data_IF_524969440121
#
_entry.id   IF_524969440121
#
_cell.length_a   1.000
_cell.length_b   1.000
_cell.length_c   1.000
_cell.angle_alpha   90.00
_cell.angle_beta   90.00
_cell.angle_gamma   90.00
#
_symmetry.space_group_name_H-M   'P 1'
#
loop_
_entity.id
_entity.type
_entity.pdbx_description
1 polymer ?
#
# COMPACT_ATOMS: atom_id res chain seq x y z
N UNK A 1 8.98 -22.76 -7.08
CA UNK A 1 8.27 -22.61 -5.61
C UNK A 1 8.93 -21.89 -5.14
N UNK A 2 9.20 -20.92 -4.50
CA UNK A 2 9.64 -20.44 -3.49
C UNK A 2 10.09 -20.71 -2.30
N UNK A 3 11.67 -21.21 -1.81
CA UNK A 3 11.45 -22.01 -0.58
C UNK A 3 10.47 -21.72 0.95
N UNK A 4 10.33 -22.38 1.35
CA UNK A 4 10.09 -22.35 2.79
C UNK A 4 10.22 -21.23 3.33
N UNK A 5 11.67 -20.95 3.14
CA UNK A 5 12.56 -19.53 4.17
C UNK A 5 12.67 -18.26 3.68
N UNK A 6 12.15 -18.80 2.06
CA UNK A 6 11.89 -17.64 1.65
C UNK A 6 10.20 -16.81 1.85
N UNK A 7 9.24 -17.72 1.66
CA UNK A 7 8.11 -17.75 2.37
C UNK A 7 8.16 -17.14 3.46
N UNK A 8 8.23 -17.94 4.42
CA UNK A 8 8.64 -17.29 5.68
C UNK A 8 9.23 -15.69 5.91
N UNK A 9 10.30 -15.65 5.22
CA UNK A 9 11.12 -14.17 5.02
C UNK A 9 9.97 -13.07 4.40
N UNK A 10 9.13 -13.45 3.58
CA UNK A 10 8.15 -12.86 3.30
C UNK A 10 7.21 -11.99 4.02
N UNK A 11 6.37 -13.09 4.97
CA UNK A 11 5.71 -12.58 6.16
C UNK A 11 6.86 -12.19 7.04
N UNK A 12 7.57 -12.17 7.36
CA UNK A 12 8.27 -11.24 8.61
C UNK A 12 8.96 -9.80 7.93
N UNK A 13 9.20 -9.89 6.92
CA UNK A 13 9.36 -8.67 6.19
C UNK A 13 8.11 -7.40 6.37
N UNK A 14 6.39 -8.44 5.63
CA UNK A 14 5.69 -7.54 5.39
C UNK A 14 5.18 -7.23 7.36
N UNK A 15 5.41 -8.14 8.05
CA UNK A 15 5.02 -7.83 9.83
C UNK A 15 5.85 -6.66 10.20
N UNK A 16 7.66 -6.49 9.44
CA UNK A 16 8.57 -5.73 10.29
C UNK A 16 8.26 -4.33 9.23
N UNK A 17 7.55 -4.08 8.18
CA UNK A 17 7.36 -2.67 7.47
C UNK A 17 5.66 -1.99 8.60
N UNK A 18 4.73 -3.40 8.47
CA UNK A 18 3.42 -2.78 9.10
C UNK A 18 4.17 -2.36 10.71
N UNK A 19 4.61 -2.94 11.49
CA UNK A 19 5.10 -2.59 12.85
C UNK A 19 6.24 -0.99 12.59
N UNK A 20 6.95 -0.94 11.69
CA UNK A 20 7.77 0.25 11.73
C UNK A 20 6.52 1.38 11.19
N UNK A 21 6.23 1.30 10.47
CA UNK A 21 5.05 2.32 10.01
C UNK A 21 3.59 2.82 11.12
N UNK A 22 3.69 1.69 11.88
CA UNK A 22 2.41 1.91 13.37
C UNK A 22 3.35 1.78 14.65
N UNK A 23 4.18 2.19 15.03
CA UNK A 23 5.02 2.82 15.73
C UNK A 23 4.15 4.02 16.50
N UNK A 24 3.87 3.81 17.29
CA UNK A 24 3.04 5.18 18.60
C UNK A 24 1.78 4.96 18.73
N UNK A 25 1.87 4.18 17.20
CA UNK A 25 0.09 4.55 16.51
C UNK A 25 -1.12 3.29 17.20
N UNK A 26 -1.88 4.26 17.86
CA UNK A 26 -3.01 3.53 18.83
C UNK A 26 -3.51 2.98 17.88
N UNK A 27 -4.94 1.74 17.63
CA UNK A 27 -5.94 1.10 17.42
C UNK A 27 -6.90 2.21 17.09
N UNK A 28 -6.78 2.30 15.96
CA UNK A 28 -7.94 2.91 15.08
C UNK A 28 -9.30 2.31 14.76
N UNK A 29 -10.26 2.61 14.29
CA UNK A 29 -11.46 1.74 14.03
C UNK A 29 -11.73 2.67 12.50
N UNK A 30 -11.85 2.45 11.42
CA UNK A 30 -11.81 2.51 9.75
C UNK A 30 -13.38 3.41 10.18
N UNK A 31 -13.56 4.58 9.74
CA UNK A 31 -14.47 5.23 8.75
C UNK A 31 -14.59 4.94 7.37
N UNK A 32 -14.93 3.87 7.14
CA UNK A 32 -15.23 4.03 5.58
C UNK A 32 -15.48 4.40 4.90
N UNK A 33 -16.56 5.64 5.52
CA UNK A 33 -17.39 6.68 4.81
C UNK A 33 -15.89 7.61 4.10
N UNK A 34 -14.83 7.78 4.68
CA UNK A 34 -13.80 8.70 4.59
C UNK A 34 -12.77 8.05 3.87
N UNK A 35 -12.77 6.96 3.70
CA UNK A 35 -11.67 6.42 2.55
C UNK A 35 -11.38 6.96 1.69
N UNK A 36 -10.40 7.39 1.63
CA UNK A 36 -9.47 7.37 -0.14
C UNK A 36 -10.05 6.23 -1.37
N UNK A 37 -10.35 6.42 -2.73
CA UNK A 37 -10.64 5.23 -3.42
C UNK A 37 -9.49 3.97 -2.99
N UNK A 38 -8.25 4.00 -3.15
CA UNK A 38 -7.33 3.30 -2.86
C UNK A 38 -7.31 2.72 -1.61
N UNK A 39 -7.44 3.24 -0.44
CA UNK A 39 -7.72 2.83 0.69
C UNK A 39 -8.82 1.75 0.91
N UNK A 40 -10.22 2.41 0.16
CA UNK A 40 -11.01 1.35 0.15
C UNK A 40 -10.83 0.30 -0.34
N UNK A 41 -10.51 0.23 -1.71
CA UNK A 41 -10.21 -0.82 -2.40
C UNK A 41 -8.99 -1.87 -1.25
N UNK A 42 -8.11 -1.53 -0.80
CA UNK A 42 -7.20 -1.72 -0.69
C UNK A 42 -8.04 -2.98 1.05
N UNK A 43 -9.05 -1.95 1.65
CA UNK A 43 -10.08 -2.43 2.67
C UNK A 43 -11.09 -3.44 2.22
N UNK A 44 -11.64 -3.67 0.59
CA UNK A 44 -11.98 -4.73 0.63
C UNK A 44 -11.49 -5.85 0.04
N UNK A 45 -10.37 -5.66 -0.18
CA UNK A 45 -9.41 -6.86 -1.05
C UNK A 45 -8.67 -7.67 0.58
N UNK A 46 -8.43 -6.97 1.33
CA UNK A 46 -8.38 -7.78 3.08
C UNK A 46 -9.62 -8.49 3.47
N UNK A 47 -10.31 -7.65 3.22
CA UNK A 47 -11.93 -8.18 3.72
C UNK A 47 -12.10 -9.54 3.09
N UNK A 48 -12.10 -9.23 1.78
CA UNK A 48 -12.70 -10.38 1.09
C UNK A 48 -11.65 -11.74 0.70
N UNK A 49 -10.04 -11.75 0.76
CA UNK A 49 -8.85 -12.28 1.42
C UNK A 49 -8.72 -13.03 2.65
N UNK A 50 -9.09 -12.76 3.44
CA UNK A 50 -10.26 -13.04 4.85
C UNK A 50 -10.92 -13.52 5.24
N UNK A 51 -11.87 -13.45 4.50
CA UNK A 51 -12.80 -14.46 4.30
C UNK A 51 -12.46 -15.72 3.45
N UNK A 52 -12.17 -15.84 1.96
CA UNK A 52 -11.52 -16.43 1.75
C UNK A 52 -10.68 -17.55 2.56
N UNK A 53 -9.49 -16.95 3.28
CA UNK A 53 -8.96 -18.19 4.31
C UNK A 53 -9.92 -18.50 5.52
N UNK A 54 -10.51 -18.08 5.75
CA UNK A 54 -11.73 -18.63 6.69
C UNK A 54 -12.12 -19.40 6.10
N UNK A 55 -12.79 -19.48 5.36
CA UNK A 55 -13.82 -20.77 4.48
C UNK A 55 -12.59 -21.70 3.84
N UNK A 56 -11.14 -21.39 3.60
CA UNK A 56 -10.62 -22.78 3.65
C UNK A 56 -10.18 -23.63 4.61
N UNK A 57 -9.81 -22.61 6.03
CA UNK A 57 -9.71 -23.34 7.18
C UNK A 57 -10.87 -24.00 7.62
N UNK A 58 -11.75 -23.44 8.08
CA UNK A 58 -13.02 -24.40 8.00
C UNK A 58 -13.59 -25.27 7.27
N UNK A 59 -13.07 -25.70 5.90
CA UNK A 59 -12.69 -27.08 5.03
C UNK A 59 -11.42 -27.49 5.37
N UNK A 60 -10.69 -27.02 6.36
CA UNK A 60 -9.56 -27.89 6.59
C UNK A 60 -8.45 -27.82 5.52
N UNK A 61 -8.62 -27.11 4.82
CA UNK A 61 -7.97 -26.46 3.07
C UNK A 61 -6.48 -25.38 3.60
N UNK A 62 -5.55 -26.10 5.02
CA UNK A 62 -4.72 -24.86 5.37
C UNK A 62 -4.17 -24.24 4.09
N UNK A 63 -3.25 -25.44 3.31
CA UNK A 63 -2.51 -24.59 2.63
C UNK A 63 -2.97 -23.81 1.25
N UNK A 64 -4.07 -24.06 1.24
CA UNK A 64 -5.13 -23.07 0.16
C UNK A 64 -5.07 -21.15 1.14
N UNK A 65 -5.19 -21.46 2.37
CA UNK A 65 -5.18 -20.33 2.91
C UNK A 65 -4.16 -19.61 3.35
N UNK A 66 -2.95 -20.37 4.02
CA UNK A 66 -1.49 -19.65 3.77
C UNK A 66 -1.05 -19.40 1.68
N UNK A 67 -1.81 -19.84 1.16
CA UNK A 67 -1.05 -19.76 -0.47
C UNK A 67 -1.88 -18.24 -0.66
N UNK A 68 -3.36 -18.06 -0.21
CA UNK A 68 -3.84 -16.51 -0.47
C UNK A 68 -3.19 -15.71 0.33
N UNK A 69 -2.77 -15.51 1.93
CA UNK A 69 -1.86 -14.72 2.65
C UNK A 69 -0.84 -14.80 1.65
N UNK A 70 -0.28 -15.42 1.52
CA UNK A 70 1.28 -15.40 0.99
C UNK A 70 1.31 -14.21 -0.34
N UNK A 71 0.19 -14.71 -1.69
CA UNK A 71 0.10 -14.32 -2.85
C UNK A 71 -0.24 -13.07 -2.05
N UNK A 72 -1.55 -12.28 -1.21
CA UNK A 72 -2.00 -11.07 -0.99
C UNK A 72 -0.58 -10.29 -0.49
N UNK A 73 0.40 -11.24 0.92
CA UNK A 73 1.43 -10.34 0.98
C UNK A 73 2.49 -9.40 -0.17
N UNK A 74 2.80 -10.25 -1.08
CA UNK A 74 3.46 -10.09 -2.10
C UNK A 74 3.07 -9.38 -3.15
N UNK A 75 1.93 -10.05 -3.67
CA UNK A 75 1.59 -8.90 -4.97
C UNK A 75 0.35 -8.03 -4.66
N UNK A 76 -0.01 -7.71 -3.64
CA UNK A 76 -1.40 -6.87 -3.46
C UNK A 76 -0.53 -5.49 -2.03
N UNK A 77 0.11 -6.01 -1.00
CA UNK A 77 0.67 -5.10 -0.21
C UNK A 77 1.94 -5.16 -0.78
N UNK A 78 2.93 -5.92 -0.96
CA UNK A 78 4.73 -5.08 -0.64
C UNK A 78 4.62 -4.71 -2.32
N UNK A 79 3.94 -5.01 -3.36
CA UNK A 79 4.45 -4.83 -4.89
C UNK A 79 3.48 -3.74 -5.33
N UNK A 80 2.36 -3.31 -4.70
CA UNK A 80 1.32 -2.71 -4.78
C UNK A 80 1.07 -1.48 -3.64
N UNK A 81 0.31 -2.17 -2.42
CA UNK A 81 -0.43 -0.91 -1.99
C UNK A 81 0.36 -0.32 -1.13
N UNK A 82 2.00 -0.95 -1.04
CA UNK A 82 2.90 -0.43 0.46
C UNK A 82 3.84 0.53 -0.46
N UNK A 83 3.89 -0.08 -1.68
CA UNK A 83 4.72 0.75 -2.24
C UNK A 83 3.92 2.49 -2.99
N UNK A 84 2.71 1.94 -3.34
CA UNK A 84 2.01 3.31 -3.41
C UNK A 84 2.00 4.48 -2.06
N UNK A 85 2.24 3.43 -1.06
CA UNK A 85 1.71 4.60 0.04
C UNK A 85 3.20 5.03 0.77
N UNK A 86 4.21 4.43 0.45
CA UNK A 86 5.78 5.23 0.79
C UNK A 86 5.03 6.62 0.91
N UNK A 87 5.44 7.14 -0.24
CA UNK A 87 5.42 8.74 -0.14
C UNK A 87 4.66 9.33 0.95
N UNK A 88 3.20 9.06 0.88
CA UNK A 88 1.97 9.41 2.26
C UNK A 88 2.55 9.33 3.15
N UNK A 89 3.23 8.00 3.59
CA UNK A 89 3.27 7.41 4.64
C UNK A 89 4.73 8.16 5.50
N UNK A 90 5.68 8.73 4.38
CA UNK A 90 6.97 9.23 5.12
C UNK A 90 7.38 10.53 4.87
N UNK A 91 6.20 11.21 4.19
CA UNK A 91 6.17 12.98 3.69
C UNK A 91 4.79 13.73 4.08
N UNK A 92 3.67 13.21 4.49
CA UNK A 92 2.56 13.80 4.81
C UNK A 92 2.90 14.07 6.05
N UNK A 93 2.35 15.42 6.46
CA UNK A 93 2.19 15.66 8.29
C UNK A 93 1.62 14.54 8.58
N UNK A 94 2.18 14.54 9.85
CA UNK A 94 1.29 13.60 10.51
C UNK A 94 -0.25 13.25 11.39
N UNK A 95 -1.53 14.14 10.84
CA UNK A 95 -2.53 14.45 11.09
C UNK A 95 -3.26 14.89 9.43
N UNK A 96 -2.39 14.44 8.69
CA UNK A 96 -3.26 14.60 7.14
C UNK A 96 -4.06 14.00 7.08
N UNK A 97 -5.38 13.99 6.47
CA UNK A 97 -6.35 13.04 6.48
C UNK A 97 -6.06 11.97 5.39
N UNK A 98 -5.56 11.77 4.43
CA UNK A 98 -4.75 10.96 3.87
C UNK A 98 -3.55 9.82 4.49
N UNK A 99 -2.74 10.34 5.21
CA UNK A 99 -2.05 9.70 6.42
C UNK A 99 -2.99 8.75 6.84
N UNK A 100 -3.54 9.37 7.83
CA UNK A 100 -4.86 9.02 8.88
C UNK A 100 -5.57 8.02 8.51
N UNK A 101 -5.84 8.15 7.01
CA UNK A 101 -6.68 7.20 6.02
C UNK A 101 -5.79 5.83 6.13
N UNK A 102 -4.41 6.39 5.28
CA UNK A 102 -3.98 4.64 5.38
C UNK A 102 -3.47 4.26 6.28
N UNK A 103 -2.89 4.45 7.27
CA UNK A 103 -2.68 4.10 8.51
C UNK A 103 -3.22 3.12 9.31
N UNK A 104 -5.16 3.77 9.31
CA UNK A 104 -6.11 3.00 9.64
C UNK A 104 -6.74 1.92 9.11
N UNK A 105 -6.11 1.97 7.53
CA UNK A 105 -5.97 0.56 6.78
C UNK A 105 -5.17 -0.35 7.23
N UNK A 106 -3.90 0.46 7.54
CA UNK A 106 -2.70 -0.69 7.99
C UNK A 106 -2.87 -1.01 9.61
N UNK A 107 -3.40 -0.56 10.51
CA UNK A 107 -3.73 -1.07 11.48
C UNK A 107 -5.23 -2.41 11.19
N UNK A 108 -5.43 -1.98 10.49
CA UNK A 108 -6.76 -3.48 9.63
C UNK A 108 -5.47 -4.47 9.25
N UNK A 109 -4.89 -4.38 8.30
CA UNK A 109 -4.04 -5.50 7.59
C UNK A 109 -2.73 -6.09 8.98
N UNK A 110 -2.51 -5.38 9.73
CA UNK A 110 -1.50 -5.93 10.41
C UNK A 110 -2.53 -6.73 11.12
N UNK A 111 -3.12 -6.32 12.20
CA UNK A 111 -4.28 -7.04 12.98
C UNK A 111 -4.90 -8.39 12.23
N UNK A 112 -5.50 -8.30 10.71
CA UNK A 112 -5.95 -9.24 10.11
C UNK A 112 -5.05 -10.44 9.43
N UNK A 113 -3.58 -10.21 9.19
CA UNK A 113 -2.41 -10.88 8.98
C UNK A 113 -2.43 -12.06 10.05
N UNK A 114 -1.86 -10.84 10.76
CA UNK A 114 -1.43 -11.48 12.43
C UNK A 114 -2.12 -12.72 13.04
N UNK A 115 -3.73 -12.38 13.15
CA UNK A 115 -4.38 -13.73 13.91
C UNK A 115 -4.95 -14.61 13.00
N UNK A 116 -4.88 -14.48 11.44
CA UNK A 116 -5.28 -15.47 10.41
C UNK A 116 -4.18 -16.12 9.74
N UNK A 117 -2.98 -15.43 10.47
CA UNK A 117 -1.44 -16.19 10.31
C UNK A 117 -1.24 -16.77 11.42
N UNK A 118 -2.15 -17.08 12.50
CA UNK A 118 -1.46 -17.33 14.22
C UNK A 118 -1.36 -19.09 13.89
N UNK A 119 -2.46 -19.31 14.13
CA UNK A 119 -2.34 -21.21 13.40
C UNK A 119 -1.27 -21.54 12.75
N UNK A 120 -0.87 -21.02 11.55
CA UNK A 120 0.15 -21.41 10.58
C UNK A 120 1.63 -21.40 11.30
N UNK A 121 1.96 -19.89 11.82
CA UNK A 121 2.79 -19.44 12.30
C UNK A 121 3.09 -18.90 13.72
N UNK A 122 2.36 -19.56 14.79
CA UNK A 122 2.32 -19.40 16.11
C UNK A 122 3.59 -18.11 16.86
N UNK A 123 5.11 -18.52 16.90
CA UNK A 123 5.89 -18.04 17.44
C UNK A 123 5.94 -16.67 16.62
N UNK A 124 6.03 -16.58 15.13
CA UNK A 124 6.38 -15.32 14.50
C UNK A 124 4.85 -14.27 14.60
N UNK A 125 3.76 -15.10 13.97
CA UNK A 125 2.65 -13.84 14.52
C UNK A 125 2.83 -13.34 16.07
N UNK A 126 2.97 -14.30 17.19
CA UNK A 126 2.70 -13.61 19.00
C UNK A 126 4.24 -12.41 19.04
N UNK A 127 5.17 -12.75 17.98
CA UNK A 127 6.45 -11.93 18.68
C UNK A 127 5.82 -10.77 17.54
N UNK A 128 5.01 -10.55 16.83
CA UNK A 128 4.81 -9.36 16.26
C UNK A 128 3.78 -8.81 16.52
N UNK A 129 2.85 -9.45 17.60
CA UNK A 129 1.67 -9.12 18.55
C UNK A 129 2.73 -8.10 19.75
N UNK A 130 3.26 -8.89 20.45
CA UNK A 130 3.68 -8.38 21.10
C UNK A 130 4.73 -7.54 21.38
N UNK A 131 5.04 -6.87 19.98
CA UNK A 131 5.93 -6.07 19.49
C UNK A 131 5.52 -5.04 19.54
N UNK A 132 3.57 -4.94 19.34
CA UNK A 132 2.69 -3.96 18.98
C UNK A 132 1.93 -3.48 20.41
N UNK A 133 1.83 -5.07 20.98
CA UNK A 133 0.68 -4.60 22.34
C UNK A 133 1.15 -4.48 23.51
N UNK A 134 2.78 -5.01 23.51
CA UNK A 134 3.79 -4.87 24.76
C UNK A 134 3.18 -6.84 24.86
N UNK A 135 4.18 -7.06 25.65
CA UNK A 135 4.94 -8.45 26.07
C UNK A 135 4.04 -9.36 26.66
N UNK A 136 2.93 -8.94 27.64
CA UNK A 136 2.12 -9.61 28.24
C UNK A 136 0.45 -9.78 26.77
N UNK A 137 0.85 -9.38 25.88
CA UNK A 137 0.03 -9.76 25.07
C UNK A 137 -0.28 -11.01 24.03
N UNK A 138 -1.23 -11.81 23.64
CA UNK A 138 -0.99 -12.76 23.46
C UNK A 138 -1.96 -12.97 21.73
N UNK A 139 -1.53 -13.34 20.98
CA UNK A 139 -2.59 -13.33 19.68
C UNK A 139 -3.12 -14.47 19.88
N UNK A 140 -2.94 -15.24 20.34
CA UNK A 140 -3.59 -16.52 20.24
C UNK A 140 -4.29 -16.88 21.42
N UNK A 141 -4.90 -15.76 21.94
CA UNK A 141 -5.98 -15.27 23.23
C UNK A 141 -6.79 -14.66 22.46
N UNK A 142 -6.72 -14.15 20.72
CA UNK A 142 -7.73 -13.43 20.32
C UNK A 142 -8.08 -14.34 19.37
N UNK A 143 -9.61 -14.18 18.40
CA UNK A 143 -10.19 -14.18 17.52
C UNK A 143 -9.75 -13.95 15.89
N UNK A 144 -9.59 -14.59 15.56
CA UNK A 144 -9.85 -13.98 13.65
C UNK A 144 -10.89 -12.64 13.80
N UNK A 145 -9.71 -11.84 13.16
CA UNK A 145 -10.51 -10.18 13.08
C UNK A 145 -11.32 -10.18 11.83
N UNK A 146 -12.76 -9.42 12.20
CA UNK A 146 -13.46 -9.24 11.36
C UNK A 146 -12.92 -7.83 10.74
N UNK A 147 -12.91 -7.36 9.73
CA UNK A 147 -12.58 -5.76 9.11
C UNK A 147 -13.94 -5.51 8.08
N UNK A 148 -13.92 -4.50 8.41
CA UNK A 148 -15.12 -3.88 7.61
C UNK A 148 -15.25 -4.18 6.52
N UNK A 149 -16.31 -5.07 5.52
CA UNK A 149 -16.12 -4.38 3.84
C UNK A 149 -16.12 -3.32 3.49
N UNK A 150 -15.49 -2.83 2.41
CA UNK A 150 -15.79 -1.97 1.47
C UNK A 150 -16.23 -1.78 0.01
N UNK A 151 -17.63 -1.05 -0.26
CA UNK A 151 -17.49 -0.86 -1.59
C UNK A 151 -16.92 -0.40 -2.82
N UNK A 152 -16.58 -0.85 -3.56
CA UNK A 152 -15.50 -1.09 -4.72
C UNK A 152 -16.60 -0.82 -6.12
N UNK A 153 -15.99 -0.03 -7.26
CA UNK A 153 -16.62 -0.30 -8.50
C UNK A 153 -15.32 -1.36 -9.17
N UNK A 154 -15.93 -2.24 -9.15
CA UNK A 154 -15.24 -3.62 -9.83
C UNK A 154 -14.60 -3.46 -11.29
N UNK A 155 -15.55 -2.71 -12.35
CA UNK A 155 -15.15 -2.72 -13.20
C UNK A 155 -14.24 -1.60 -13.50
N UNK A 156 -14.35 -0.18 -12.65
CA UNK A 156 -13.26 0.60 -12.69
C UNK A 156 -11.90 -0.14 -12.03
N UNK A 157 -11.97 -0.92 -11.18
CA UNK A 157 -10.65 -1.43 -10.48
C UNK A 157 -10.00 -2.27 -11.57
N UNK A 158 -10.60 -2.88 -11.93
CA UNK A 158 -10.20 -4.58 -13.53
C UNK A 158 -9.67 -3.01 -14.48
N UNK A 159 -10.21 -2.04 -15.42
CA UNK A 159 -9.50 -1.11 -16.01
C UNK A 159 -8.28 -0.61 -15.11
N UNK A 160 -8.51 -0.01 -14.35
CA UNK A 160 -7.25 0.58 -13.63
C UNK A 160 -5.79 -0.72 -13.55
N UNK A 161 -5.95 -1.90 -12.72
CA UNK A 161 -5.33 -2.51 -12.51
C UNK A 161 -4.60 -3.17 -14.22
N UNK A 162 -5.63 -3.16 -14.95
CA UNK A 162 -5.22 -3.35 -16.85
C UNK A 162 -4.38 -2.51 -17.48
N UNK A 163 -4.68 -0.89 -17.03
CA UNK A 163 -4.27 0.05 -17.51
C UNK A 163 -2.60 0.21 -16.65
N UNK A 164 -2.57 -0.32 -15.20
CA UNK A 164 -1.42 -0.71 -14.13
C UNK A 164 -0.06 -1.10 -15.40
N UNK A 165 -0.61 -2.36 -15.57
CA UNK A 165 0.12 -3.43 -16.60
C UNK A 165 0.46 -2.90 -17.63
N UNK A 166 -0.14 -1.93 -18.29
CA UNK A 166 -0.11 -2.11 -19.69
C UNK A 166 1.11 -0.44 -19.33
N UNK A 167 0.82 0.29 -18.24
CA UNK A 167 2.07 1.52 -18.01
C UNK A 167 3.12 1.30 -17.26
N UNK A 168 3.18 -0.26 -16.50
CA UNK A 168 4.14 -0.92 -16.10
C UNK A 168 5.18 -1.55 -17.27
N UNK A 169 4.87 -2.02 -18.25
CA UNK A 169 5.15 -2.49 -19.11
C UNK A 169 5.97 -1.41 -20.08
N UNK A 170 5.98 0.11 -20.21
CA UNK A 170 6.32 0.50 -20.93
C UNK A 170 7.26 1.62 -20.32
N UNK A 171 6.82 1.59 -18.69
CA UNK A 171 7.98 2.20 -17.54
C UNK A 171 9.10 0.95 -17.56
N UNK A 172 9.00 -0.13 -17.87
CA UNK A 172 10.17 -0.95 -18.06
C UNK A 172 11.21 -1.00 -19.08
N UNK A 173 10.45 -0.83 -20.34
CA UNK A 173 11.27 -0.71 -21.69
C UNK A 173 12.13 0.81 -21.17
N UNK A 174 11.56 1.95 -20.83
CA UNK A 174 12.00 3.04 -20.88
C UNK A 174 13.39 3.04 -19.55
N UNK A 175 12.90 1.99 -18.31
CA UNK A 175 14.36 1.38 -17.33
C UNK A 175 15.16 1.24 -18.38
N UNK A 176 14.88 -0.07 -19.04
CA UNK A 176 16.25 -0.50 -19.91
C UNK A 176 17.07 0.36 -20.65
N UNK A 177 15.73 1.24 -21.57
CA UNK A 177 16.73 2.10 -22.63
C UNK A 177 17.59 2.96 -21.31
N UNK A 178 17.61 3.63 -20.25
CA UNK A 178 18.19 3.99 -19.35
C UNK A 178 17.48 5.20 -19.21
N UNK A 179 16.69 5.77 -19.53
CA UNK A 179 15.55 6.48 -19.51
C UNK A 179 15.63 7.71 -17.88
N UNK A 180 14.79 6.24 -17.26
CA UNK A 180 14.55 6.34 -15.47
C UNK A 180 15.01 5.13 -14.45
N UNK A 181 15.47 5.66 -13.55
CA UNK A 181 15.55 4.89 -12.54
C UNK A 181 14.30 4.38 -11.76
N UNK A 182 13.55 5.19 -11.79
CA UNK A 182 12.07 4.66 -10.76
C UNK A 182 11.32 5.05 -11.24
N UNK A 183 9.89 4.88 -10.93
CA UNK A 183 8.62 5.23 -11.74
C UNK A 183 8.09 6.60 -11.38
N UNK A 184 8.88 7.57 -10.30
CA UNK A 184 8.40 8.90 -9.74
C UNK A 184 9.14 9.20 -10.69
N UNK A 185 10.21 9.27 -11.62
CA UNK A 185 10.70 10.16 -12.71
C UNK A 185 10.29 10.22 -13.78
N UNK A 186 8.59 8.62 -14.11
CA UNK A 186 8.32 9.59 -15.23
C UNK A 186 6.65 10.20 -15.01
N UNK A 187 6.35 10.32 -16.23
CA UNK A 187 4.83 11.39 -16.80
C UNK A 187 4.11 10.44 -17.55
N UNK A 188 2.83 10.11 -17.44
CA UNK A 188 1.91 9.33 -18.06
C UNK A 188 0.91 9.99 -18.96
N UNK A 189 0.73 9.79 -20.19
CA UNK A 189 -0.66 10.49 -20.62
C UNK A 189 -1.34 8.97 -20.62
N UNK A 190 -2.89 9.14 -20.33
CA UNK A 190 -3.28 7.86 -20.40
C UNK A 190 -5.00 8.15 -21.21
N UNK A 191 -5.01 6.71 -22.11
CA UNK A 191 -6.57 6.47 -23.50
C UNK A 191 -7.73 6.17 -22.10
N UNK A 192 -7.64 6.27 -21.00
CA UNK A 192 -8.97 5.72 -20.20
C UNK A 192 -9.60 6.57 -19.60
N UNK A 193 -11.01 6.55 -19.51
CA UNK A 193 -11.61 7.60 -18.59
C UNK A 193 -11.59 7.00 -17.22
N UNK A 194 -10.58 7.34 -16.45
CA UNK A 194 -10.25 7.10 -15.18
C UNK A 194 -9.68 7.94 -14.58
N UNK A 195 -10.00 8.11 -13.14
CA UNK A 195 -9.46 9.37 -12.18
C UNK A 195 -8.00 9.58 -12.42
N UNK A 196 -7.63 10.52 -12.80
CA UNK A 196 -6.14 10.71 -12.92
C UNK A 196 -5.31 10.62 -12.02
N UNK A 197 -5.54 11.29 -10.63
CA UNK A 197 -4.82 11.02 -9.14
C UNK A 197 -4.95 10.08 -8.86
N UNK A 198 -5.80 8.59 -9.07
CA UNK A 198 -6.11 7.27 -8.61
C UNK A 198 -5.50 6.56 -9.95
N UNK A 199 -4.67 6.81 -10.86
CA UNK A 199 -3.67 6.75 -11.81
C UNK A 199 -2.33 6.54 -11.13
N UNK A 200 -2.31 7.74 -11.14
CA UNK A 200 -1.24 8.62 -10.48
C UNK A 200 -0.72 7.86 -8.87
N UNK A 201 -1.20 7.91 -8.36
CA UNK A 201 -1.32 6.85 -7.10
C UNK A 201 -0.91 5.40 -7.49
N UNK A 202 -2.03 4.64 -7.93
CA UNK A 202 -1.70 3.55 -8.92
C UNK A 202 -0.41 2.81 -9.47
N UNK A 203 0.16 4.07 -10.27
CA UNK A 203 1.07 3.37 -11.11
C UNK A 203 2.39 4.18 -10.57
N UNK A 204 2.25 4.78 -9.05
CA UNK A 204 3.57 5.50 -8.57
C UNK A 204 4.65 6.45 -9.24
N UNK A 205 3.54 6.90 -10.23
CA UNK A 205 4.35 7.79 -11.37
C UNK A 205 4.46 9.02 -10.77
N UNK A 206 4.76 10.48 -11.65
CA UNK A 206 4.53 11.71 -10.63
C UNK A 206 3.69 12.53 -10.94
N UNK A 207 3.49 12.25 -12.65
CA UNK A 207 2.46 13.23 -13.27
C UNK A 207 1.65 11.98 -14.18
N UNK A 208 0.10 12.50 -14.33
CA UNK A 208 -0.55 11.83 -15.44
C UNK A 208 -1.02 13.03 -15.79
N UNK A 209 -2.03 13.13 -16.93
CA UNK A 209 -2.69 13.57 -18.00
C UNK A 209 -3.57 12.96 -19.15
N UNK A 210 -4.43 13.24 -19.67
CA UNK A 210 -5.45 12.49 -20.71
C UNK A 210 -5.03 12.83 -21.84
N UNK A 211 -4.94 11.86 -23.32
CA UNK A 211 -4.78 11.83 -24.00
C UNK A 211 -5.27 10.66 -24.52
N UNK A 212 -4.99 10.83 -26.09
CA UNK A 212 -5.88 9.91 -27.26
C UNK A 212 -5.08 8.64 -26.96
N UNK A 213 -3.81 8.50 -26.51
CA UNK A 213 -3.20 6.76 -26.71
C UNK A 213 -2.24 7.04 -25.35
N UNK A 214 -2.09 5.49 -24.70
CA UNK A 214 -1.16 5.44 -23.75
C UNK A 214 0.66 5.87 -24.34
N UNK A 215 1.04 7.00 -23.05
CA UNK A 215 2.80 7.15 -23.41
C UNK A 215 3.01 7.60 -22.22
N UNK A 216 4.67 7.15 -21.79
CA UNK A 216 4.82 6.76 -21.08
C UNK A 216 6.11 7.75 -21.42
N UNK A 217 6.86 9.01 -20.14
CA UNK A 217 8.08 9.52 -20.96
C UNK A 217 8.66 10.32 -19.14
N UNK A 218 10.11 10.42 -19.52
CA UNK A 218 10.52 11.14 -18.70
C UNK A 218 9.86 12.38 -18.25
N UNK A 219 9.99 12.77 -17.34
CA UNK A 219 9.14 13.98 -16.33
C UNK A 219 10.19 14.88 -16.53
N UNK A 220 9.64 16.00 -17.25
CA UNK A 220 10.80 17.13 -17.88
C UNK A 220 10.92 18.42 -16.54
N UNK A 221 10.58 17.61 -15.39
CA UNK A 221 10.73 18.71 -14.43
C UNK A 221 11.52 18.43 -13.27
N UNK A 222 11.59 19.13 -11.64
CA UNK A 222 12.85 19.28 -10.80
C UNK A 222 12.14 18.25 -10.01
N UNK A 223 13.49 17.01 -9.39
CA UNK A 223 12.98 16.25 -8.38
C UNK A 223 13.03 17.28 -7.15
N UNK A 224 11.59 16.36 -5.97
CA UNK A 224 11.51 17.33 -5.13
C UNK A 224 12.53 16.10 -4.34
N UNK A 225 13.53 16.47 -3.64
CA UNK A 225 14.97 15.99 -2.54
C UNK A 225 13.86 14.74 -1.69
N UNK A 226 12.75 15.44 -1.05
CA UNK A 226 12.06 14.79 0.40
C UNK A 226 10.76 13.68 -0.32
N UNK A 227 9.96 13.94 -0.83
CA UNK A 227 8.84 13.03 -1.82
C UNK A 227 9.68 12.22 -2.77
N UNK A 228 10.89 12.86 -3.27
CA UNK A 228 11.13 12.02 -4.72
C UNK A 228 10.48 11.99 -6.02
N UNK A 229 9.36 12.42 -5.70
CA UNK A 229 8.49 13.06 -7.40
C UNK A 229 8.61 14.49 -7.96
N UNK A 230 9.12 14.40 -9.22
CA UNK A 230 9.09 15.75 -10.14
C UNK A 230 7.50 16.52 -10.18
N UNK A 231 8.24 17.67 -10.14
CA UNK A 231 7.52 18.52 -10.41
C UNK A 231 8.10 19.41 -11.20
N UNK A 232 6.71 20.73 -12.15
CA UNK A 232 7.29 21.48 -13.41
C UNK A 232 7.96 22.92 -12.33
N UNK A 233 8.17 23.02 -11.18
CA UNK A 233 8.30 24.00 -10.43
C UNK A 233 8.52 23.17 -8.74
N UNK A 234 10.02 23.69 -7.67
CA UNK A 234 9.53 23.90 -6.55
C UNK A 234 9.78 24.94 -5.97
N UNK A 235 9.45 24.78 -4.69
CA UNK A 235 9.47 26.24 -3.65
C UNK A 235 10.57 26.85 -3.68
N UNK A 236 10.76 27.87 -2.63
CA UNK A 236 12.19 28.64 -2.53
C UNK A 236 12.64 27.74 -1.55
N UNK A 237 12.42 26.89 -0.40
CA UNK A 237 12.91 25.94 0.20
C UNK A 237 13.38 24.94 -0.76
N UNK A 238 13.60 24.58 -1.86
CA UNK A 238 13.93 23.79 -2.70
C UNK A 238 13.03 22.35 -2.93
N UNK A 239 11.95 22.65 -2.30
CA UNK A 239 11.22 20.57 -1.92
C UNK A 239 10.12 21.10 -2.37
N UNK A 240 8.87 20.51 -2.80
CA UNK A 240 7.71 20.83 -3.84
C UNK A 240 6.22 21.17 -2.53
N UNK A 241 5.53 21.85 -2.95
CA UNK A 241 4.21 22.77 -1.80
C UNK A 241 3.61 21.56 -1.20
N UNK A 242 3.52 20.18 -1.30
CA UNK A 242 3.07 19.38 -0.36
C UNK A 242 4.20 18.85 0.49
N UNK A 243 5.18 18.94 0.13
CA UNK A 243 6.28 18.62 1.26
C UNK A 243 6.73 20.43 2.07
N UNK A 244 7.01 21.20 1.65
CA UNK A 244 6.70 21.88 2.47
C UNK A 244 5.93 22.14 3.12
N UNK A 245 4.54 22.86 3.07
CA UNK A 245 3.14 22.68 4.38
C UNK A 245 3.52 21.53 5.07
N UNK A 246 3.58 19.93 5.24
CA UNK A 246 4.77 18.87 5.42
C UNK A 246 5.37 19.00 6.60
N UNK A 247 6.37 20.36 6.26
CA UNK A 247 7.21 20.55 7.12
C UNK A 247 7.49 21.86 8.03
N UNK A 248 6.51 22.62 7.38
CA UNK A 248 5.69 23.64 8.32
C UNK A 248 4.86 23.56 9.26
N UNK A 249 4.30 22.47 9.39
CA UNK A 249 3.34 21.78 10.72
C UNK A 249 4.20 21.46 11.56
N UNK A 250 5.22 20.31 11.27
CA UNK A 250 6.51 19.92 12.20
C UNK A 250 7.18 20.92 12.96
N UNK A 251 7.29 22.08 12.26
CA UNK A 251 7.61 23.03 13.36
C UNK A 251 7.16 23.85 14.25
N UNK A 252 5.70 23.44 13.82
CA UNK A 252 4.59 24.33 14.72
C UNK A 252 4.27 23.18 16.09
N UNK A 253 4.55 22.27 16.09
CA UNK A 253 4.01 21.18 16.79
C UNK A 253 5.31 21.30 18.24
#
# INVERSE_FOLDING_TARGET
>A
MDSMADAYRRFRNTFRWLLGNLHGVADVDVDVARLPELERYMLHRLHTVLGDVRGHFDAYHFHKGYRALYEFCGTELSNFYFDARKDVLYCDAADSELRTACISVLVQIFRGLVTHLAPLMPFTTDEAWRKRYGDEACVHMEVFQNVPGAEVDATQWQNLLALRDRVNMELEKLRAAGGIGANTEAEVVIDAELPVELVREVCGVSHVSKGETLQVAKHGGHKCPRCWRYYGKLEQSGICLRCDEAVATTKAA
#
